data_IF_045070052404
#
_entry.id   IF_045070052404
#
_cell.length_a   1.000
_cell.length_b   1.000
_cell.length_c   1.000
_cell.angle_alpha   90.00
_cell.angle_beta   90.00
_cell.angle_gamma   90.00
#
_symmetry.space_group_name_H-M   'P 1'
#
loop_
_entity.id
_entity.type
_entity.pdbx_description
1 polymer ?
#
# COMPACT_ATOMS: atom_id res chain seq x y z
N UNK A 1 -38.27 1.83 -17.88
CA UNK A 1 -38.67 0.58 -16.84
C UNK A 1 -37.76 -0.63 -17.00
N UNK A 2 -36.90 -0.11 -16.57
CA UNK A 2 -35.34 -1.55 -16.25
C UNK A 2 -35.72 -1.86 -14.80
N UNK A 3 -36.64 -2.74 -14.45
CA UNK A 3 -37.10 -3.31 -12.97
C UNK A 3 -36.49 -4.67 -13.29
N UNK A 4 -36.46 -5.01 -11.71
CA UNK A 4 -35.70 -6.28 -11.37
C UNK A 4 -34.16 -6.03 -11.39
N UNK A 5 -33.30 -5.59 -10.23
CA UNK A 5 -31.87 -6.09 -9.92
C UNK A 5 -31.85 -7.93 -10.02
N UNK A 6 -30.94 -8.30 -11.07
CA UNK A 6 -30.83 -9.36 -11.18
C UNK A 6 -29.77 -9.53 -9.57
N UNK A 7 -30.49 -9.77 -8.02
CA UNK A 7 -29.64 -10.75 -7.17
C UNK A 7 -29.58 -11.83 -6.98
N UNK A 8 -28.89 -12.74 -6.81
CA UNK A 8 -28.70 -14.45 -6.92
C UNK A 8 -29.78 -14.71 -6.10
N UNK A 9 -30.35 -15.32 -5.98
CA UNK A 9 -31.36 -16.15 -4.79
C UNK A 9 -30.92 -16.03 -3.41
N UNK A 10 -29.29 -16.45 -3.79
CA UNK A 10 -28.77 -16.83 -2.47
C UNK A 10 -28.38 -15.10 -1.67
N UNK A 11 -27.88 -14.10 -2.07
CA UNK A 11 -28.01 -13.05 -1.68
C UNK A 11 -29.24 -12.42 -1.11
N UNK A 12 -30.43 -12.98 -1.66
CA UNK A 12 -31.68 -12.49 -1.15
C UNK A 12 -31.85 -13.02 0.46
N UNK A 13 -31.13 -13.94 1.20
CA UNK A 13 -31.46 -14.50 2.32
C UNK A 13 -29.87 -14.20 3.60
N UNK A 14 -28.65 -14.02 2.64
CA UNK A 14 -27.49 -14.10 2.79
C UNK A 14 -27.45 -12.43 3.45
N UNK A 15 -27.89 -11.39 2.57
CA UNK A 15 -27.53 -9.66 3.15
C UNK A 15 -28.67 -9.12 4.05
N UNK A 16 -29.81 -9.54 4.23
CA UNK A 16 -30.58 -9.24 5.28
C UNK A 16 -30.29 -10.16 6.90
N UNK A 17 -29.80 -11.14 6.85
CA UNK A 17 -28.51 -11.49 7.87
C UNK A 17 -27.46 -11.56 8.03
N UNK A 18 -26.82 -10.67 7.54
CA UNK A 18 -25.69 -9.97 7.44
C UNK A 18 -25.18 -9.08 8.45
N UNK A 19 -24.35 -8.87 9.30
CA UNK A 19 -23.73 -8.44 10.73
C UNK A 19 -23.99 -6.49 9.93
N UNK A 20 -24.60 -5.50 10.97
CA UNK A 20 -24.38 -4.34 10.38
C UNK A 20 -23.01 -3.73 10.92
N UNK A 21 -22.53 -3.94 11.73
CA UNK A 21 -21.12 -3.66 11.95
C UNK A 21 -19.77 -4.66 11.40
N UNK A 22 -19.01 -3.81 11.09
CA UNK A 22 -17.83 -3.87 10.28
C UNK A 22 -16.66 -4.80 11.41
N UNK A 23 -15.32 -5.35 10.95
CA UNK A 23 -14.75 -5.77 11.50
C UNK A 23 -14.63 -7.14 11.63
N UNK A 24 -13.74 -7.94 11.93
CA UNK A 24 -14.03 -9.43 12.18
C UNK A 24 -14.27 -9.64 14.06
N UNK A 25 -14.11 -8.73 14.31
CA UNK A 25 -13.97 -8.61 15.99
C UNK A 25 -15.65 -8.70 16.47
N UNK A 26 -16.26 -8.12 15.43
CA UNK A 26 -17.92 -8.22 15.89
C UNK A 26 -18.51 -9.68 15.99
N UNK A 27 -17.69 -10.48 15.20
CA UNK A 27 -18.43 -12.35 15.02
C UNK A 27 -17.60 -12.46 16.92
N UNK A 28 -18.56 -13.76 17.21
CA UNK A 28 -18.09 -15.12 18.47
C UNK A 28 -16.79 -15.70 18.09
N UNK A 29 -16.12 -14.68 19.20
CA UNK A 29 -14.55 -15.02 19.16
C UNK A 29 -13.94 -14.94 17.92
N UNK A 30 -14.35 -13.21 17.61
CA UNK A 30 -14.22 -12.38 16.75
C UNK A 30 -12.72 -11.65 16.90
N UNK A 31 -12.42 -11.45 17.89
CA UNK A 31 -11.37 -11.19 18.37
C UNK A 31 -10.00 -11.71 18.54
N UNK A 32 -10.05 -13.08 19.08
CA UNK A 32 -9.02 -13.89 18.98
C UNK A 32 -8.52 -14.48 17.66
N UNK A 33 -9.92 -15.00 16.93
CA UNK A 33 -9.51 -14.85 15.69
C UNK A 33 -8.49 -13.51 15.39
N UNK A 34 -8.76 -12.72 14.89
CA UNK A 34 -8.36 -11.71 14.70
C UNK A 34 -6.90 -11.26 15.20
N UNK A 35 -6.35 -11.67 16.10
CA UNK A 35 -4.93 -11.56 16.70
C UNK A 35 -4.44 -13.37 16.16
N UNK A 36 -5.11 -14.48 16.41
CA UNK A 36 -4.55 -15.30 15.18
C UNK A 36 -3.83 -14.99 13.92
N UNK A 37 -5.00 -14.27 13.15
CA UNK A 37 -4.65 -13.32 11.43
C UNK A 37 -3.33 -12.60 12.08
N UNK A 38 -3.41 -11.90 12.69
CA UNK A 38 -2.40 -10.46 12.87
C UNK A 38 -0.63 -11.51 13.42
N UNK A 39 -0.94 -12.67 13.79
CA UNK A 39 0.13 -13.34 14.24
C UNK A 39 0.90 -14.20 12.87
N UNK A 40 -0.22 -14.69 12.20
CA UNK A 40 -0.50 -15.45 10.90
C UNK A 40 0.59 -14.55 10.28
N UNK A 41 0.10 -13.22 9.69
CA UNK A 41 0.59 -12.25 8.53
C UNK A 41 1.89 -11.35 8.71
N UNK A 42 1.85 -11.54 10.15
CA UNK A 42 2.96 -10.59 10.75
C UNK A 42 3.75 -11.04 11.26
N UNK A 43 4.32 -12.58 11.62
CA UNK A 43 4.94 -13.15 12.10
C UNK A 43 5.64 -12.26 13.48
N UNK A 44 4.45 -11.70 14.11
CA UNK A 44 4.73 -10.72 15.33
C UNK A 44 4.08 -11.46 16.58
N UNK A 45 3.97 -11.34 17.55
CA UNK A 45 3.95 -11.53 18.86
C UNK A 45 2.88 -9.90 19.45
N UNK A 46 2.81 -9.14 18.10
CA UNK A 46 2.29 -7.48 18.98
C UNK A 46 0.37 -7.91 19.05
N UNK A 47 0.42 -7.47 20.14
CA UNK A 47 -1.08 -7.35 20.39
C UNK A 47 -1.86 -6.03 18.63
N UNK A 48 -3.36 -6.24 18.68
CA UNK A 48 -3.70 -5.37 17.66
C UNK A 48 -3.72 -4.03 18.16
N UNK A 49 -3.55 -3.67 19.66
CA UNK A 49 -3.63 -2.33 19.87
C UNK A 49 -2.17 -1.92 19.57
N UNK A 50 -1.15 -2.47 19.96
CA UNK A 50 0.43 -2.27 19.70
C UNK A 50 0.39 -1.97 18.59
N UNK A 51 0.13 -2.56 17.51
CA UNK A 51 0.19 -2.50 15.85
C UNK A 51 -0.39 -1.29 15.26
N UNK A 52 -1.61 -0.96 16.10
CA UNK A 52 -2.22 0.01 15.74
C UNK A 52 -1.73 1.62 16.20
N UNK A 53 -1.18 1.48 17.15
CA UNK A 53 -0.65 2.45 18.28
C UNK A 53 1.43 2.72 16.94
N UNK A 54 2.03 1.82 16.49
CA UNK A 54 3.04 1.99 15.73
C UNK A 54 2.61 2.45 14.53
N UNK A 55 1.10 2.05 14.03
CA UNK A 55 0.46 2.47 12.34
C UNK A 55 0.65 4.04 12.68
N UNK A 56 0.10 4.45 13.69
CA UNK A 56 0.07 6.12 13.99
C UNK A 56 0.81 6.61 14.22
N UNK A 57 2.03 5.95 14.48
CA UNK A 57 3.47 6.64 14.91
C UNK A 57 4.47 6.87 14.06
N UNK A 58 3.97 5.72 13.10
CA UNK A 58 4.61 5.66 11.41
C UNK A 58 3.47 6.48 10.51
N UNK A 59 2.63 6.35 10.82
CA UNK A 59 1.84 7.29 9.61
C UNK A 59 2.32 8.92 10.12
N UNK A 60 2.61 9.20 11.16
CA UNK A 60 3.19 11.10 11.85
C UNK A 60 4.63 11.15 11.06
N UNK A 61 5.16 10.09 11.61
CA UNK A 61 6.29 10.22 11.08
C UNK A 61 6.73 10.52 9.55
N UNK A 62 6.07 9.33 8.39
CA UNK A 62 5.98 9.69 7.15
C UNK A 62 5.37 11.02 6.58
N UNK A 63 4.68 11.10 7.25
CA UNK A 63 3.97 12.40 6.87
C UNK A 63 5.01 13.91 6.94
N UNK A 64 5.61 13.90 8.31
CA UNK A 64 6.74 15.16 7.95
C UNK A 64 7.26 14.77 7.17
N UNK A 65 8.23 13.39 7.10
CA UNK A 65 9.49 13.22 5.81
C UNK A 65 8.71 13.79 4.66
N UNK A 66 7.70 13.70 4.09
CA UNK A 66 6.83 14.13 3.09
C UNK A 66 6.83 15.64 3.21
N UNK A 67 6.67 16.10 4.00
CA UNK A 67 6.24 17.61 4.17
C UNK A 67 7.80 18.34 3.92
N UNK A 68 8.32 17.96 4.70
CA UNK A 68 10.19 18.55 4.69
C UNK A 68 10.35 18.36 3.03
N UNK A 69 10.29 16.65 2.31
CA UNK A 69 10.78 16.97 1.12
C UNK A 69 10.07 17.62 0.07
N UNK A 70 8.67 17.97 0.62
CA UNK A 70 7.75 19.05 -0.58
C UNK A 70 8.08 19.90 -0.34
N UNK A 71 8.55 20.93 0.40
CA UNK A 71 8.76 22.11 1.19
C UNK A 71 10.27 22.59 0.50
N UNK A 72 11.14 21.27 0.20
CA UNK A 72 12.45 21.70 -0.76
C UNK A 72 11.76 21.51 -2.13
N UNK A 73 10.56 20.85 -2.74
CA UNK A 73 10.67 21.21 -3.86
C UNK A 73 9.69 22.24 -4.35
N UNK A 74 9.16 23.27 -3.08
CA UNK A 74 8.39 24.77 -3.51
C UNK A 74 7.29 24.59 -3.38
N UNK A 75 6.29 23.23 -2.81
CA UNK A 75 5.17 22.54 -2.73
C UNK A 75 4.63 22.70 -1.68
N UNK A 76 5.27 23.29 -0.65
CA UNK A 76 4.70 23.71 0.77
C UNK A 76 3.17 23.93 1.09
N UNK A 77 2.95 23.38 2.57
CA UNK A 77 1.68 23.91 3.21
C UNK A 77 0.08 23.20 1.97
N UNK A 78 0.61 21.96 1.90
CA UNK A 78 -0.70 20.98 1.03
C UNK A 78 -0.66 19.75 1.64
N UNK A 79 -2.15 19.57 1.37
CA UNK A 79 -2.28 18.18 1.77
C UNK A 79 -1.49 17.05 0.74
N UNK A 80 -1.59 15.68 1.72
CA UNK A 80 -1.43 14.56 0.90
C UNK A 80 -1.87 14.47 -0.16
N UNK A 81 -3.47 14.57 -0.16
CA UNK A 81 -4.54 14.55 -1.44
C UNK A 81 -3.87 15.66 -2.74
N UNK A 82 -3.59 16.51 -2.18
CA UNK A 82 -3.28 18.27 -3.05
C UNK A 82 -1.62 17.52 -3.60
N UNK A 83 -0.87 16.85 -2.70
CA UNK A 83 0.54 16.51 -3.59
C UNK A 83 0.46 15.56 -3.90
N UNK A 84 -0.25 14.41 -3.89
CA UNK A 84 -0.45 13.63 -4.96
C UNK A 84 -0.87 13.64 -6.44
N UNK A 85 -2.25 14.79 -6.09
CA UNK A 85 -2.39 15.11 -7.44
C UNK A 85 -1.81 15.65 -8.05
N UNK A 86 -0.69 17.02 -7.26
CA UNK A 86 -0.01 17.41 -8.13
C UNK A 86 1.20 16.62 -9.32
N UNK A 87 1.94 15.71 -8.53
CA UNK A 87 2.49 14.86 -9.07
C UNK A 87 2.05 14.08 -10.03
N UNK A 88 0.83 13.29 -9.71
CA UNK A 88 0.27 12.54 -10.76
C UNK A 88 -0.34 13.47 -11.87
N UNK A 89 -0.26 14.88 -11.87
CA UNK A 89 -0.69 15.70 -13.04
C UNK A 89 0.48 16.41 -13.35
N UNK A 90 1.79 15.90 -13.00
CA UNK A 90 3.24 16.95 -13.57
C UNK A 90 3.40 15.79 -14.88
N UNK A 91 3.04 16.51 -16.22
CA UNK A 91 3.62 15.91 -17.39
C UNK A 91 5.22 15.38 -17.32
N UNK A 92 6.35 16.09 -16.47
CA UNK A 92 7.31 15.34 -16.74
C UNK A 92 7.65 14.05 -15.75
N UNK A 93 6.58 13.73 -15.10
CA UNK A 93 6.24 12.41 -14.41
C UNK A 93 5.81 11.36 -15.00
N UNK A 94 5.60 11.37 -16.50
CA UNK A 94 5.00 10.34 -17.32
C UNK A 94 6.03 10.38 -18.10
N UNK A 95 6.21 9.20 -19.08
CA UNK A 95 6.97 8.33 -20.17
C UNK A 95 6.09 9.13 -21.01
N UNK A 96 6.77 9.14 -22.70
CA UNK A 96 6.11 9.54 -23.74
C UNK A 96 5.97 8.45 -24.46
N UNK A 97 6.72 7.34 -23.92
CA UNK A 97 6.72 6.04 -25.19
C UNK A 97 7.12 5.01 -23.99
N UNK A 98 6.61 3.70 -24.56
CA UNK A 98 6.97 2.05 -23.93
C UNK A 98 8.41 2.32 -23.82
N UNK A 99 9.27 2.27 -25.08
CA UNK A 99 10.62 1.92 -25.08
C UNK A 99 11.13 2.94 -24.10
N UNK A 100 10.59 4.05 -24.33
CA UNK A 100 11.46 5.28 -23.04
C UNK A 100 11.40 4.74 -21.43
N UNK A 101 9.98 4.14 -21.19
CA UNK A 101 9.76 3.61 -19.57
C UNK A 101 10.82 2.08 -19.39
N UNK A 102 10.65 1.29 -20.51
CA UNK A 102 11.80 0.04 -20.53
C UNK A 102 12.90 0.51 -20.55
N UNK A 103 13.60 1.63 -21.23
CA UNK A 103 15.05 2.05 -21.10
C UNK A 103 15.35 2.26 -19.59
N UNK A 104 14.90 3.24 -19.30
CA UNK A 104 14.83 4.30 -17.98
C UNK A 104 14.90 2.97 -16.92
N UNK A 105 13.88 2.14 -17.02
CA UNK A 105 13.63 0.92 -16.03
C UNK A 105 15.28 0.29 -15.57
N UNK A 106 15.55 -0.34 -17.12
CA UNK A 106 16.86 -1.44 -17.14
C UNK A 106 17.64 -0.68 -16.58
N UNK A 107 17.89 0.42 -17.20
CA UNK A 107 19.15 1.53 -16.38
C UNK A 107 18.69 1.78 -14.77
N UNK A 108 17.93 2.01 -14.11
CA UNK A 108 17.94 1.97 -13.01
C UNK A 108 18.19 0.93 -12.01
N UNK A 109 17.60 -0.05 -12.84
CA UNK A 109 18.11 -1.53 -11.80
C UNK A 109 19.59 -1.72 -12.16
N UNK A 110 20.16 -1.72 -13.58
CA UNK A 110 21.31 -2.91 -14.04
C UNK A 110 22.33 -1.79 -13.83
N UNK A 111 21.96 -0.77 -14.08
CA UNK A 111 23.54 0.34 -14.50
C UNK A 111 23.17 1.38 -12.69
N UNK A 112 22.47 1.47 -11.89
CA UNK A 112 21.86 2.64 -10.76
C UNK A 112 22.04 1.17 -9.50
N UNK A 113 21.13 0.79 -9.04
CA UNK A 113 20.74 -0.27 -8.47
C UNK A 113 22.00 -1.72 -8.00
N UNK A 114 22.09 -2.14 -8.86
CA UNK A 114 22.64 -3.88 -9.21
C UNK A 114 23.95 -3.23 -8.98
N UNK A 115 25.10 -2.39 -9.00
CA UNK A 115 26.18 -2.02 -8.58
C UNK A 115 26.78 -2.06 -7.16
N UNK A 116 25.46 -1.28 -6.48
CA UNK A 116 25.22 -1.15 -5.55
C UNK A 116 24.96 -2.48 -4.25
N UNK A 117 24.23 -3.15 -4.65
CA UNK A 117 23.76 -4.84 -4.25
C UNK A 117 25.22 -4.71 -3.49
N UNK A 118 25.87 -5.52 -3.83
CA UNK A 118 27.21 -6.25 -3.52
C UNK A 118 27.75 -5.00 -2.07
N UNK A 119 27.04 -3.78 -2.08
CA UNK A 119 27.58 -3.22 -0.76
C UNK A 119 26.44 -3.81 0.36
N UNK A 120 25.48 -3.72 0.15
CA UNK A 120 24.09 -3.72 1.15
C UNK A 120 24.04 -5.04 1.65
N UNK A 121 24.28 -6.13 0.27
CA UNK A 121 23.79 -7.39 0.79
C UNK A 121 24.97 -8.21 0.40
N UNK A 122 25.11 -9.40 1.37
CA UNK A 122 26.26 -10.71 1.43
C UNK A 122 26.36 -11.27 0.15
N UNK A 123 25.24 -11.63 -0.63
CA UNK A 123 25.42 -12.85 -1.77
C UNK A 123 24.12 -11.92 -2.90
N UNK A 124 24.87 -11.37 -3.80
CA UNK A 124 23.05 -11.45 -4.59
C UNK A 124 23.21 -12.61 -5.65
N UNK A 125 21.58 -12.91 -5.35
CA UNK A 125 21.47 -14.38 -6.31
C UNK A 125 21.52 -13.86 -7.81
N UNK A 126 22.22 -15.16 -8.14
CA UNK A 126 22.39 -15.25 -10.04
C UNK A 126 20.98 -15.29 -10.39
N UNK A 127 20.13 -14.81 -10.81
CA UNK A 127 18.88 -14.62 -11.63
C UNK A 127 18.99 -14.88 -13.20
N UNK A 128 19.33 -15.91 -13.51
CA UNK A 128 19.32 -15.82 -15.32
C UNK A 128 17.67 -15.90 -15.81
N UNK A 129 17.36 -14.68 -16.00
CA UNK A 129 16.05 -14.13 -16.40
C UNK A 129 16.33 -14.57 -17.72
N UNK A 130 15.86 -15.76 -18.29
CA UNK A 130 15.79 -15.84 -20.02
C UNK A 130 14.14 -15.31 -19.88
#
# INVERSE_FOLDING_TARGET
MFTQSIIPSELTEYIPAARTVGGVSSLPGGMEYYKGCLRFHTSTDLTPQQIHDLGLSEVERIQKEVNETVAELGIANKTIAEISNIVKNDPTQWFSSKEELLSMYRDAVYNKIYPLLEQVVHEVPDVNVT
#
